data_IF_991794609675
#
_entry.id   IF_991794609675
#
_cell.length_a   1.000
_cell.length_b   1.000
_cell.length_c   1.000
_cell.angle_alpha   90.00
_cell.angle_beta   90.00
_cell.angle_gamma   90.00
#
_symmetry.space_group_name_H-M   'P 1'
#
loop_
_entity.id
_entity.type
_entity.pdbx_description
1 polymer ?
#
# COMPACT_ATOMS: atom_id res chain seq x y z
N UNK A 1 14.15 -3.95 -15.02
CA UNK A 1 13.31 -3.64 -14.11
C UNK A 1 14.10 -4.28 -13.15
N UNK A 2 14.23 -3.41 -11.62
CA UNK A 2 14.78 -3.78 -10.27
C UNK A 2 14.13 -4.92 -9.66
N UNK A 3 14.27 -6.09 -9.39
CA UNK A 3 13.47 -6.90 -8.59
C UNK A 3 12.48 -6.57 -7.32
N UNK A 4 11.38 -6.50 -7.81
CA UNK A 4 10.66 -6.24 -6.37
C UNK A 4 10.38 -7.03 -5.62
N UNK A 5 11.20 -6.57 -4.04
CA UNK A 5 11.30 -7.18 -2.63
C UNK A 5 10.09 -6.71 -1.85
N UNK A 6 9.02 -7.58 -1.24
CA UNK A 6 8.04 -6.20 -0.90
C UNK A 6 8.25 -6.81 0.93
N UNK A 7 8.23 -5.83 1.69
CA UNK A 7 7.84 -5.86 3.20
C UNK A 7 5.89 -5.81 3.24
N UNK A 8 5.49 -6.45 3.67
CA UNK A 8 4.23 -6.28 3.99
C UNK A 8 4.19 -5.53 5.39
N UNK A 9 3.52 -4.46 5.94
CA UNK A 9 3.21 -4.00 7.08
C UNK A 9 1.89 -4.14 7.42
N UNK A 10 1.36 -4.67 8.22
CA UNK A 10 -0.32 -4.30 8.71
C UNK A 10 -1.25 -5.63 7.93
N UNK A 11 -1.31 -6.94 9.06
CA UNK A 11 -2.23 -8.27 8.65
C UNK A 11 -3.52 -7.83 9.22
N UNK A 12 -4.18 -6.91 9.72
CA UNK A 12 -5.54 -6.55 9.79
C UNK A 12 -6.08 -8.02 8.45
N UNK A 13 -7.74 -7.20 8.62
CA UNK A 13 -8.30 -8.22 7.70
C UNK A 13 -8.25 -7.28 5.97
N UNK A 14 -8.45 -5.75 6.13
CA UNK A 14 -7.65 -5.16 4.66
C UNK A 14 -6.66 -6.01 4.35
N UNK A 15 -5.25 -5.88 5.26
CA UNK A 15 -4.01 -5.97 4.79
C UNK A 15 -3.75 -7.39 4.49
N UNK A 16 -4.58 -8.50 5.08
CA UNK A 16 -4.60 -9.44 4.96
C UNK A 16 -5.21 -9.83 3.33
N UNK A 17 -6.41 -9.38 3.17
CA UNK A 17 -7.17 -9.56 1.64
C UNK A 17 -5.85 -8.88 1.02
N UNK A 18 -5.48 -7.74 1.19
CA UNK A 18 -4.44 -7.36 0.03
C UNK A 18 -3.44 -8.07 -0.70
N UNK A 19 -3.18 -8.70 0.77
CA UNK A 19 -1.89 -9.72 0.51
C UNK A 19 -2.41 -10.87 -0.55
N UNK A 20 -3.34 -11.63 -0.07
CA UNK A 20 -4.07 -12.97 -1.04
C UNK A 20 -4.18 -12.54 -2.10
N UNK A 21 -5.25 -11.46 -2.57
CA UNK A 21 -5.98 -11.19 -3.53
C UNK A 21 -5.30 -10.17 -4.73
N UNK A 22 -4.42 -9.16 -4.16
CA UNK A 22 -3.73 -8.20 -5.03
C UNK A 22 -2.35 -8.61 -5.27
N UNK A 23 -1.59 -8.61 -3.78
CA UNK A 23 -0.09 -8.90 -4.08
C UNK A 23 0.42 -10.34 -4.26
N UNK A 24 -0.40 -11.40 -3.86
CA UNK A 24 0.39 -12.81 -3.79
C UNK A 24 -0.19 -12.94 -5.56
N UNK A 25 -1.21 -13.09 -5.94
CA UNK A 25 -1.33 -13.06 -7.51
C UNK A 25 -0.64 -12.59 -8.58
N UNK A 26 0.30 -11.67 -8.27
CA UNK A 26 0.99 -10.94 -9.26
C UNK A 26 2.38 -11.40 -9.24
N UNK A 27 2.42 -12.50 -8.35
CA UNK A 27 4.40 -13.01 -8.87
C UNK A 27 5.07 -12.55 -8.24
N UNK A 28 4.76 -10.98 -7.22
CA UNK A 28 6.10 -10.10 -6.60
C UNK A 28 6.27 -11.44 -5.47
N UNK A 29 7.89 -10.91 -5.17
CA UNK A 29 8.01 -11.47 -4.30
C UNK A 29 7.94 -10.61 -2.60
N UNK A 30 7.54 -11.70 -1.76
CA UNK A 30 6.94 -11.10 -0.50
C UNK A 30 8.46 -11.35 0.70
N UNK A 31 8.74 -10.74 0.89
CA UNK A 31 9.94 -11.42 1.71
C UNK A 31 9.98 -10.86 2.64
N UNK A 32 9.24 -10.36 3.49
CA UNK A 32 8.91 -10.04 4.80
C UNK A 32 7.89 -9.66 4.74
N UNK A 33 7.08 -9.85 6.31
CA UNK A 33 5.44 -9.51 6.83
C UNK A 33 5.92 -9.20 8.07
N UNK A 34 4.93 -8.47 8.40
CA UNK A 34 4.59 -7.39 9.86
C UNK A 34 3.67 -7.00 10.30
N UNK A 35 2.92 -7.02 11.50
CA UNK A 35 2.04 -6.75 12.24
C UNK A 35 2.32 -6.77 14.00
N UNK A 36 2.01 -5.91 14.65
CA UNK A 36 1.90 -5.79 15.86
C UNK A 36 1.76 -7.29 16.99
N UNK A 37 0.67 -7.97 16.10
CA UNK A 37 -0.05 -9.10 16.42
C UNK A 37 0.92 -10.15 15.77
N UNK A 38 1.89 -11.44 16.68
CA UNK A 38 2.12 -12.55 16.30
C UNK A 38 1.62 -13.36 15.82
N UNK A 39 0.00 -13.46 16.16
CA UNK A 39 -0.74 -14.54 15.43
C UNK A 39 -1.19 -14.23 13.76
N UNK A 40 -0.97 -12.66 13.25
CA UNK A 40 -1.11 -12.46 12.27
C UNK A 40 -0.22 -12.01 11.65
N UNK A 41 1.22 -12.38 12.10
CA UNK A 41 1.97 -12.19 11.26
C UNK A 41 2.88 -14.18 10.89
N UNK A 42 2.25 -14.48 11.50
CA UNK A 42 2.24 -16.10 11.36
C UNK A 42 1.53 -16.75 10.23
N UNK A 43 -0.06 -16.29 10.24
CA UNK A 43 -0.70 -16.53 9.48
C UNK A 43 -0.40 -16.10 8.09
N UNK A 44 0.10 -14.46 8.19
CA UNK A 44 0.30 -13.76 6.73
C UNK A 44 2.04 -14.31 6.33
N UNK A 45 2.39 -14.87 6.77
CA UNK A 45 3.91 -16.02 6.67
C UNK A 45 3.17 -17.14 5.67
N UNK A 46 2.22 -17.88 6.79
CA UNK A 46 1.33 -19.35 5.82
C UNK A 46 0.90 -18.59 4.58
N UNK A 47 0.24 -17.95 4.80
CA UNK A 47 0.02 -17.51 3.35
C UNK A 47 0.23 -17.63 2.01
N UNK A 48 1.89 -16.29 2.22
CA UNK A 48 3.15 -16.49 1.17
C UNK A 48 3.35 -17.82 1.02
N UNK A 49 3.73 -18.45 1.86
CA UNK A 49 4.12 -19.97 1.74
C UNK A 49 2.66 -20.79 0.40
N UNK A 50 1.97 -20.76 1.08
CA UNK A 50 0.71 -21.52 0.28
C UNK A 50 0.54 -21.26 -1.20
N UNK A 51 1.05 -19.36 -1.22
CA UNK A 51 1.32 -19.00 -2.60
C UNK A 51 2.71 -19.68 -3.24
N UNK A 52 3.33 -20.56 -2.73
CA UNK A 52 4.35 -21.29 -3.30
C UNK A 52 6.21 -20.60 -3.52
N UNK A 53 5.43 -19.25 -2.48
CA UNK A 53 6.98 -18.45 -2.16
C UNK A 53 7.58 -19.17 -0.68
N UNK A 54 8.88 -18.69 -1.01
CA UNK A 54 9.81 -19.05 0.54
C UNK A 54 8.69 -18.30 1.68
N UNK A 55 9.05 -18.77 2.69
CA UNK A 55 8.29 -18.18 4.12
C UNK A 55 9.23 -17.02 4.13
N UNK A 56 8.72 -15.82 4.37
CA UNK A 56 9.22 -14.74 4.95
C UNK A 56 9.73 -14.57 6.05
N UNK A 57 10.62 -13.47 6.05
CA UNK A 57 10.90 -12.63 7.32
C UNK A 57 9.78 -12.68 8.56
N UNK A 58 9.92 -12.56 9.36
CA UNK A 58 8.31 -12.43 10.44
C UNK A 58 8.89 -11.44 11.31
N UNK A 59 8.52 -10.03 11.66
CA UNK A 59 8.40 -8.97 12.37
C UNK A 59 7.15 -8.50 13.27
N UNK A 60 7.66 -8.26 14.21
CA UNK A 60 6.33 -7.49 15.40
C UNK A 60 6.58 -6.00 15.31
N UNK A 61 7.73 -5.54 15.00
CA UNK A 61 8.19 -4.21 15.10
C UNK A 61 8.25 -3.50 13.28
N UNK A 62 7.82 -2.74 13.14
CA UNK A 62 7.87 -2.12 11.76
C UNK A 62 9.36 -1.28 10.91
N UNK A 63 10.58 -1.21 12.48
CA UNK A 63 11.77 -0.83 12.28
C UNK A 63 12.59 -1.62 11.88
N UNK A 64 12.06 -3.39 12.29
CA UNK A 64 13.41 -4.10 11.94
C UNK A 64 13.19 -4.85 10.58
N UNK A 65 11.44 -4.54 9.87
CA UNK A 65 11.71 -4.66 8.50
C UNK A 65 12.27 -3.28 7.89
N UNK A 66 12.20 -2.11 8.08
CA UNK A 66 13.77 -0.80 7.33
C UNK A 66 14.55 -0.99 7.73
N UNK A 67 15.56 -2.18 8.55
CA UNK A 67 16.50 -2.69 8.17
C UNK A 67 16.91 -3.63 7.62
N UNK A 68 16.16 -4.15 7.38
CA UNK A 68 16.22 -5.50 6.14
C UNK A 68 16.52 -5.45 5.02
N UNK A 69 17.88 -5.36 4.71
CA UNK A 69 18.42 -5.15 3.23
C UNK A 69 17.63 -5.97 2.03
N UNK A 70 17.15 -7.41 2.47
CA UNK A 70 16.21 -8.05 1.28
C UNK A 70 15.15 -7.68 0.90
N UNK A 71 14.99 -6.45 2.01
CA UNK A 71 13.46 -5.93 1.47
C UNK A 71 13.58 -4.52 0.86
N UNK A 72 13.08 -4.51 -0.52
CA UNK A 72 13.33 -2.66 -1.14
C UNK A 72 11.95 -2.39 -1.05
N UNK A 73 10.61 -2.54 -1.26
CA UNK A 73 9.15 -1.86 -1.28
C UNK A 73 8.85 -2.39 -0.16
N UNK A 74 7.80 -1.28 0.80
CA UNK A 74 7.03 -1.74 1.50
C UNK A 74 5.65 -1.60 1.07
N UNK A 75 4.63 -1.97 1.51
CA UNK A 75 3.43 -2.11 1.87
C UNK A 75 2.74 -1.89 2.95
N UNK A 76 2.04 -0.63 2.89
CA UNK A 76 1.25 -0.09 4.63
C UNK A 76 -0.12 -0.21 4.67
N UNK A 77 -0.69 -1.06 5.52
CA UNK A 77 -2.47 -1.59 5.35
C UNK A 77 -2.60 -1.66 6.77
N UNK A 78 -1.74 -0.53 7.39
CA UNK A 78 -2.58 -0.63 9.03
C UNK A 78 -3.31 0.02 9.58
N UNK A 79 -3.57 0.57 10.86
CA UNK A 79 -4.20 2.07 11.01
C UNK A 79 -4.15 2.91 10.73
N UNK A 80 -4.38 4.12 10.42
CA UNK A 80 -4.66 4.94 9.62
C UNK A 80 -3.62 6.32 10.16
N UNK A 81 -3.42 6.33 11.69
CA UNK A 81 -2.79 7.00 12.07
C UNK A 81 -1.48 6.38 11.89
N UNK A 82 -0.79 5.55 11.55
CA UNK A 82 0.19 4.74 11.55
C UNK A 82 0.63 4.98 10.32
N UNK A 83 0.13 5.17 9.18
CA UNK A 83 0.56 5.20 7.82
C UNK A 83 1.66 6.10 7.35
N UNK A 84 1.44 7.50 8.12
CA UNK A 84 2.31 8.29 7.64
C UNK A 84 3.90 8.64 8.28
N UNK A 85 4.02 8.09 9.16
CA UNK A 85 5.19 7.37 9.81
C UNK A 85 5.71 6.08 9.37
N UNK A 86 5.41 5.22 9.02
CA UNK A 86 5.67 4.19 8.57
C UNK A 86 6.36 4.52 7.16
N UNK A 87 5.34 5.09 6.59
CA UNK A 87 6.04 5.76 5.29
C UNK A 87 6.84 6.40 5.00
N UNK A 88 7.04 7.29 5.96
CA UNK A 88 8.52 8.29 6.17
C UNK A 88 9.56 7.51 6.60
N UNK A 89 9.16 6.46 7.33
CA UNK A 89 10.42 5.38 7.86
C UNK A 89 11.01 4.31 6.66
N UNK A 90 10.32 4.26 5.73
CA UNK A 90 10.46 3.23 4.45
C UNK A 90 11.43 4.46 3.63
N UNK A 91 10.86 5.88 3.65
CA UNK A 91 11.29 6.85 2.84
C UNK A 91 12.92 6.92 3.03
N UNK A 92 12.81 7.38 3.99
CA UNK A 92 14.07 7.48 5.16
C UNK A 92 15.25 6.37 4.48
N UNK A 93 14.93 5.27 4.76
CA UNK A 93 15.43 3.92 4.54
C UNK A 93 16.14 3.48 2.90
N UNK A 94 15.15 4.57 2.04
CA UNK A 94 15.51 4.15 0.55
C UNK A 94 14.35 2.89 0.12
N UNK A 95 13.73 2.78 0.81
CA UNK A 95 13.11 1.85 0.04
C UNK A 95 11.08 2.28 -0.49
N UNK A 96 10.93 2.32 -1.48
CA UNK A 96 9.60 2.44 -1.99
C UNK A 96 8.72 1.93 -1.35
N UNK A 97 7.70 3.02 -1.21
CA UNK A 97 6.42 2.86 -0.37
C UNK A 97 5.36 2.66 -0.99
N UNK A 98 4.64 2.29 -0.56
CA UNK A 98 2.70 2.14 -1.29
C UNK A 98 1.83 1.98 0.16
N UNK A 99 0.80 2.83 0.42
CA UNK A 99 0.16 3.09 1.64
C UNK A 99 -1.34 2.97 1.43
N UNK A 100 -1.90 2.12 1.88
CA UNK A 100 -3.62 2.18 1.92
C UNK A 100 -4.02 3.43 2.03
N UNK A 101 -5.45 3.53 1.79
CA UNK A 101 -6.57 4.72 1.71
C UNK A 101 -6.54 4.92 3.31
N UNK A 102 -6.15 6.34 3.98
CA UNK A 102 -6.79 6.72 4.88
C UNK A 102 -4.82 7.91 5.25
N UNK A 103 -4.03 7.96 4.19
CA UNK A 103 -2.97 8.00 3.49
C UNK A 103 -1.99 9.37 4.77
N UNK A 104 -2.72 10.61 4.94
CA UNK A 104 -2.57 11.34 6.26
C UNK A 104 -3.77 12.05 6.85
N UNK A 105 -3.33 12.35 7.94
CA UNK A 105 -4.31 13.06 9.24
C UNK A 105 -4.27 14.17 9.15
N UNK A 106 -3.16 14.62 9.08
CA UNK A 106 -3.07 15.93 9.27
C UNK A 106 -2.45 16.84 7.83
N UNK A 107 -2.59 17.89 7.99
CA UNK A 107 -2.50 18.91 6.40
C UNK A 107 -0.36 18.74 6.60
N UNK A 108 0.14 19.00 8.06
CA UNK A 108 1.63 18.57 8.03
C UNK A 108 2.04 17.04 7.18
N UNK A 109 1.14 16.41 7.78
CA UNK A 109 1.99 14.63 7.02
C UNK A 109 2.12 14.75 6.13
N UNK A 110 0.91 15.77 4.63
CA UNK A 110 1.28 15.53 3.62
C UNK A 110 2.72 16.54 2.94
N UNK A 111 2.79 17.43 3.80
CA UNK A 111 4.53 18.47 3.36
C UNK A 111 5.45 17.40 4.07
N UNK A 112 5.15 16.76 4.92
CA UNK A 112 6.78 15.64 5.32
C UNK A 112 6.87 14.76 4.44
N UNK A 113 5.57 14.08 3.72
CA UNK A 113 5.97 12.93 2.77
C UNK A 113 6.09 14.07 1.30
N UNK A 114 5.63 14.99 1.43
CA UNK A 114 6.56 15.71 -0.32
C UNK A 114 7.91 16.22 0.24
N UNK A 115 8.26 16.50 1.35
CA UNK A 115 9.97 17.04 2.10
C UNK A 115 10.90 15.76 1.73
N UNK A 116 10.06 14.56 2.61
CA UNK A 116 10.59 13.33 2.23
C UNK A 116 10.96 12.67 1.16
N UNK A 117 10.18 12.56 0.29
CA UNK A 117 10.25 12.37 -1.28
C UNK A 117 11.64 13.62 -1.80
N UNK A 118 11.69 14.55 -1.42
CA UNK A 118 12.25 15.15 -2.17
C UNK A 118 14.17 15.62 -1.88
N UNK A 119 13.75 14.86 -0.44
CA UNK A 119 15.20 14.66 0.10
C UNK A 119 15.78 13.37 -0.41
N UNK A 120 14.93 12.37 -0.51
CA UNK A 120 15.34 11.33 -0.41
C UNK A 120 15.35 10.27 -2.17
N UNK A 121 14.43 11.02 -2.65
CA UNK A 121 14.14 10.56 -4.31
C UNK A 121 13.51 9.28 -4.44
N UNK A 122 12.80 8.78 -2.92
CA UNK A 122 12.10 7.43 -2.79
C UNK A 122 11.16 7.65 -3.71
N UNK A 123 10.07 6.49 -4.10
CA UNK A 123 9.28 6.89 -4.34
C UNK A 123 7.68 5.87 -3.69
N UNK A 124 6.97 7.30 -3.59
CA UNK A 124 5.60 7.52 -2.52
C UNK A 124 4.43 6.69 -3.46
N UNK A 125 3.34 5.66 -3.20
CA UNK A 125 2.57 5.86 -4.07
C UNK A 125 1.11 5.52 -2.87
N UNK A 126 0.14 6.74 -3.32
CA UNK A 126 -0.96 5.97 -2.13
C UNK A 126 -1.95 5.11 -3.55
N UNK A 127 -2.72 3.85 -2.36
CA UNK A 127 -2.92 2.47 -2.70
C UNK A 127 -4.93 2.62 -3.58
N UNK A 128 -4.86 3.72 -4.10
CA UNK A 128 -6.15 4.04 -4.58
C UNK A 128 -6.64 2.63 -5.66
N UNK A 129 -8.04 2.08 -5.29
CA UNK A 129 -8.38 1.03 -6.18
C UNK A 129 -9.56 1.22 -6.84
N UNK A 130 -10.77 2.07 -6.88
CA UNK A 130 -12.09 2.17 -7.32
C UNK A 130 -11.64 2.94 -8.47
N UNK A 131 -10.61 4.21 -8.15
CA UNK A 131 -11.01 4.76 -9.89
C UNK A 131 -10.10 4.29 -10.85
N UNK A 132 -9.41 3.37 -10.80
CA UNK A 132 -9.08 2.49 -11.71
C UNK A 132 -9.52 1.27 -12.09
N UNK A 133 -10.88 1.38 -11.65
CA UNK A 133 -12.11 0.34 -12.07
C UNK A 133 -12.21 0.60 -13.46
N UNK A 134 -13.12 -0.52 -14.11
CA UNK A 134 -13.40 -0.89 -15.38
C UNK A 134 -14.49 0.44 -15.66
N UNK A 135 -15.02 0.52 -14.78
CA UNK A 135 -16.00 1.43 -15.36
C UNK A 135 -15.60 2.95 -15.39
N UNK A 136 -15.03 3.18 -14.23
CA UNK A 136 -14.16 4.67 -13.88
C UNK A 136 -13.34 4.85 -15.39
N UNK A 137 -12.44 3.96 -15.54
CA UNK A 137 -11.43 4.34 -16.84
C UNK A 137 -12.62 4.20 -17.62
N UNK A 138 -13.17 2.99 -18.38
CA UNK A 138 -14.30 3.56 -19.23
C UNK A 138 -14.83 5.17 -19.10
N UNK A 139 -15.63 5.70 -18.29
CA UNK A 139 -16.21 7.29 -18.28
C UNK A 139 -15.15 7.91 -18.36
N UNK A 140 -13.98 7.69 -17.56
CA UNK A 140 -12.79 8.90 -18.35
C UNK A 140 -12.41 8.85 -19.50
N UNK A 141 -12.30 7.89 -20.07
CA UNK A 141 -12.02 7.46 -21.81
C UNK A 141 -13.42 8.38 -22.48
N UNK A 142 -14.34 8.15 -22.24
CA UNK A 142 -15.43 8.66 -22.93
C UNK A 142 -15.40 10.54 -22.49
N UNK A 143 -14.72 10.58 -21.58
CA UNK A 143 -14.55 12.13 -21.23
C UNK A 143 -13.56 12.87 -22.09
N UNK A 144 -12.43 11.88 -21.98
CA UNK A 144 -11.34 12.14 -23.10
C UNK A 144 -11.40 12.77 -24.72
N UNK A 145 -12.65 11.50 -24.59
CA UNK A 145 -13.29 11.43 -26.31
C UNK A 145 -14.20 12.76 -26.22
N UNK A 146 -14.69 13.20 -25.66
CA UNK A 146 -15.66 14.55 -25.73
C UNK A 146 -17.49 14.38 -25.84
N UNK A 147 -17.52 12.67 -26.04
CA UNK A 147 -18.82 12.05 -25.51
C UNK A 147 -19.52 12.98 -24.92
N UNK A 148 -19.25 13.73 -23.83
CA UNK A 148 -20.18 14.52 -23.21
C UNK A 148 -20.32 15.41 -23.28
N UNK A 149 -19.72 16.23 -24.45
CA UNK A 149 -19.36 17.80 -24.73
C UNK A 149 -18.63 18.03 -23.49
N UNK A 150 -18.94 19.72 -23.11
CA UNK A 150 -18.37 20.44 -21.89
C UNK A 150 -18.92 19.81 -20.81
N UNK A 151 -18.10 19.02 -19.62
CA UNK A 151 -18.61 18.41 -18.89
C UNK A 151 -18.23 20.05 -17.35
N UNK A 152 -19.89 20.44 -16.79
CA UNK A 152 -19.98 21.47 -15.77
C UNK A 152 -20.32 21.29 -15.08
N UNK A 153 -20.85 19.73 -14.82
CA UNK A 153 -21.22 19.33 -12.96
C UNK A 153 -20.77 17.97 -13.03
N UNK A 154 -20.27 17.19 -12.52
CA UNK A 154 -20.05 16.19 -11.89
C UNK A 154 -20.60 15.24 -10.45
N UNK A 155 -21.15 14.61 -10.41
CA UNK A 155 -21.61 14.19 -9.41
C UNK A 155 -21.23 12.57 -8.69
N UNK A 156 -20.61 12.00 -7.36
CA UNK A 156 -20.81 10.64 -7.13
C UNK A 156 -20.82 10.78 -5.62
N UNK A 157 -21.24 9.30 -5.02
CA UNK A 157 -21.05 9.08 -3.86
C UNK A 157 -20.74 7.46 -3.42
N UNK A 158 -20.40 7.76 -2.51
CA UNK A 158 -19.31 6.37 -1.99
C UNK A 158 -20.06 5.86 -0.38
N UNK A 159 -21.30 5.33 -0.48
CA UNK A 159 -22.16 4.58 0.97
C UNK A 159 -22.07 3.49 1.41
N UNK A 160 -21.56 3.20 2.63
CA UNK A 160 -21.54 1.74 3.32
C UNK A 160 -22.42 2.41 4.57
N UNK A 161 -23.11 1.01 4.91
CA UNK A 161 -23.14 0.70 6.25
C UNK A 161 -22.07 0.52 7.23
N UNK A 162 -22.05 0.87 8.07
CA UNK A 162 -20.97 0.75 9.04
C UNK A 162 -21.53 0.49 10.17
N UNK A 163 -22.47 0.12 10.73
CA UNK A 163 -23.03 -0.05 11.40
C UNK A 163 -23.13 -2.23 12.16
#
# INVERSE_FOLDING_TARGET
>A
MKDIRIGFIGLGGRGYGLLEWAVLPQKEQVVAVCDVYEDRVQKGAELVEKFGQARPAAYTDYHDVMKDESVNTIIVATAWETHVEIALAAMYAGKAVAVEVGGAYEIRDCYDLVEAYEKTGTPFMLLENCCFGRREMMVLNMVKKGLFGEVVHCAGGYHHDLR
#
